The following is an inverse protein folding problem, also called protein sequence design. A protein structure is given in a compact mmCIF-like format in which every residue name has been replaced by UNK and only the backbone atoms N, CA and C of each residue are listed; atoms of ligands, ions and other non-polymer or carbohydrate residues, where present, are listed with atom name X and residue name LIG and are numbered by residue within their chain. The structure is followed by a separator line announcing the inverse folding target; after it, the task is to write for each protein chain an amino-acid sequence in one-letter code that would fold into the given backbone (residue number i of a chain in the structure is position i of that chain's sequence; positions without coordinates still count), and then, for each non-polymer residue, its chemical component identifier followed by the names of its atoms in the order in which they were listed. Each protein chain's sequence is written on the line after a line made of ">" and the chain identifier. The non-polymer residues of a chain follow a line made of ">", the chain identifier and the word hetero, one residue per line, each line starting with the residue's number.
data_IF_491796571476
#
_entry.id   IF_491796571476
#
_cell.length_a   1.000
_cell.length_b   1.000
_cell.length_c   1.000
_cell.angle_alpha   90.00
_cell.angle_beta   90.00
_cell.angle_gamma   90.00
#
_symmetry.space_group_name_H-M   'P 1'
#
loop_
_entity.id
_entity.type
_entity.pdbx_description
1 polymer ?
#
# COMPACT_ATOMS: atom_id res chain seq x y z
N UNK A 1 12.40 -10.24 -8.78
CA UNK A 1 12.49 -10.38 -10.25
C UNK A 1 14.53 -10.21 -10.23
N UNK A 2 15.01 -9.30 -10.82
CA UNK A 2 16.01 -9.32 -11.00
C UNK A 2 16.85 -9.45 -9.98
N UNK A 3 16.35 -8.77 -8.32
CA UNK A 3 17.35 -9.30 -7.28
C UNK A 3 17.55 -11.04 -6.89
N UNK A 4 15.92 -11.85 -7.21
CA UNK A 4 15.72 -13.00 -7.49
C UNK A 4 16.89 -13.79 -7.96
N UNK A 5 16.74 -13.09 -9.22
CA UNK A 5 17.65 -13.68 -10.20
C UNK A 5 19.12 -13.41 -10.06
N UNK A 6 19.76 -12.86 -9.80
CA UNK A 6 21.41 -12.88 -9.20
C UNK A 6 21.35 -13.73 -8.08
N UNK A 7 20.45 -13.60 -7.09
CA UNK A 7 20.49 -14.49 -5.77
C UNK A 7 20.24 -16.35 -6.30
N UNK A 8 20.03 -16.53 -7.14
CA UNK A 8 19.23 -17.78 -7.62
C UNK A 8 20.37 -18.12 -8.67
N UNK A 9 21.03 -17.29 -9.38
CA UNK A 9 21.66 -17.54 -10.60
C UNK A 9 23.01 -17.93 -9.69
N UNK A 10 23.49 -16.89 -8.60
CA UNK A 10 24.50 -17.68 -7.89
C UNK A 10 24.56 -18.72 -6.95
N UNK A 11 23.38 -19.04 -6.43
CA UNK A 11 23.24 -20.62 -5.76
C UNK A 11 22.99 -21.83 -6.78
N UNK A 12 23.58 -20.91 -8.22
CA UNK A 12 23.49 -22.38 -9.15
C UNK A 12 22.22 -23.14 -9.26
N UNK A 13 20.92 -22.43 -8.89
CA UNK A 13 19.90 -23.38 -8.53
C UNK A 13 18.98 -24.11 -10.08
N UNK A 14 18.96 -25.44 -10.85
CA UNK A 14 19.19 -25.38 -12.33
C UNK A 14 17.59 -25.13 -13.08
N UNK A 15 16.90 -24.13 -11.77
CA UNK A 15 15.27 -23.45 -12.24
C UNK A 15 15.58 -21.89 -12.26
N UNK A 16 17.18 -21.48 -11.99
CA UNK A 16 17.03 -20.09 -11.30
C UNK A 16 16.34 -18.98 -12.07
N UNK A 17 16.24 -18.61 -13.38
CA UNK A 17 15.40 -18.17 -14.29
C UNK A 17 13.75 -18.42 -14.41
N UNK A 18 12.89 -19.48 -14.31
CA UNK A 18 12.28 -19.67 -13.88
C UNK A 18 11.57 -19.33 -12.52
N UNK A 19 12.36 -19.52 -11.31
CA UNK A 19 12.03 -18.86 -10.02
C UNK A 19 12.46 -17.42 -10.02
N UNK A 20 12.84 -16.80 -10.40
CA UNK A 20 13.38 -15.85 -10.40
C UNK A 20 11.99 -14.71 -11.43
N UNK A 21 11.83 -15.26 -12.30
CA UNK A 21 10.39 -14.71 -13.13
C UNK A 21 9.19 -14.86 -12.08
N UNK A 22 8.69 -15.73 -11.62
CA UNK A 22 8.03 -16.44 -10.59
C UNK A 22 7.62 -15.64 -8.90
N UNK A 23 9.17 -15.40 -8.95
CA UNK A 23 9.07 -14.73 -7.47
C UNK A 23 8.88 -13.33 -7.72
N UNK A 24 9.17 -12.53 -9.20
CA UNK A 24 9.05 -10.82 -9.86
C UNK A 24 7.61 -10.99 -9.72
N UNK A 25 6.63 -11.56 -10.11
CA UNK A 25 5.52 -12.08 -10.61
C UNK A 25 4.87 -11.96 -8.48
N UNK A 26 5.23 -12.70 -8.23
CA UNK A 26 4.61 -12.93 -6.88
C UNK A 26 4.60 -11.71 -5.51
N UNK A 27 5.64 -11.04 -6.24
CA UNK A 27 5.91 -9.59 -5.57
C UNK A 27 4.88 -8.53 -6.31
N UNK A 28 4.21 -8.72 -6.87
CA UNK A 28 3.16 -7.64 -7.18
C UNK A 28 1.85 -7.82 -6.26
N UNK A 29 1.67 -8.60 -5.60
CA UNK A 29 0.55 -9.24 -4.81
C UNK A 29 0.74 -8.45 -3.28
N UNK A 30 1.05 -7.21 -3.22
CA UNK A 30 0.78 -6.48 -1.79
C UNK A 30 -0.74 -6.23 -1.94
N UNK A 31 -2.02 -5.95 -3.20
CA UNK A 31 -3.10 -5.87 -2.79
C UNK A 31 -3.76 -7.06 -1.89
N UNK A 32 -3.39 -8.29 -1.90
CA UNK A 32 -4.08 -9.40 -1.62
C UNK A 32 -4.77 -8.91 0.17
N UNK A 33 -3.62 -8.80 0.31
CA UNK A 33 -3.27 -8.50 2.01
C UNK A 33 -4.80 -7.46 2.69
N UNK A 34 -4.54 -6.28 1.88
CA UNK A 34 -5.64 -5.39 2.52
C UNK A 34 -6.62 -5.55 2.36
N UNK A 35 -7.15 -5.97 1.18
CA UNK A 35 -7.91 -6.47 0.10
C UNK A 35 -8.60 -7.55 0.97
N UNK A 36 -8.29 -8.87 2.01
CA UNK A 36 -8.65 -9.75 2.31
C UNK A 36 -8.83 -9.24 3.76
N UNK A 37 -8.30 -8.84 4.42
CA UNK A 37 -8.48 -8.71 5.63
C UNK A 37 -9.73 -7.34 5.81
N UNK A 38 -10.08 -6.38 4.61
CA UNK A 38 -11.18 -5.95 4.99
C UNK A 38 -12.70 -6.86 4.47
N UNK A 39 -12.43 -7.60 3.68
CA UNK A 39 -13.35 -8.90 3.22
C UNK A 39 -13.57 -9.78 4.73
N UNK A 40 -12.45 -10.18 5.20
CA UNK A 40 -13.06 -10.61 6.63
C UNK A 40 -13.40 -9.70 7.78
N UNK A 41 -12.89 -8.67 7.72
CA UNK A 41 -13.28 -7.72 8.66
C UNK A 41 -14.86 -7.41 8.39
N UNK A 42 -15.23 -7.01 7.48
CA UNK A 42 -16.59 -6.35 7.01
C UNK A 42 -17.66 -7.90 7.33
N UNK A 43 -17.42 -8.76 7.19
CA UNK A 43 -17.87 -10.23 7.33
C UNK A 43 -17.84 -10.41 9.02
N UNK A 44 -16.94 -10.37 9.77
CA UNK A 44 -16.97 -10.12 11.22
C UNK A 44 -17.80 -9.55 12.07
N UNK A 45 -18.09 -8.09 11.65
CA UNK A 45 -18.35 -7.05 12.04
C UNK A 45 -20.25 -7.12 11.57
N UNK A 46 -20.32 -7.70 10.12
CA UNK A 46 -21.82 -8.24 9.74
C UNK A 46 -22.16 -9.09 11.14
N UNK A 47 -21.61 -10.15 11.36
CA UNK A 47 -22.24 -11.08 12.57
C UNK A 47 -22.23 -10.38 13.99
N UNK A 48 -21.66 -9.48 14.27
CA UNK A 48 -21.25 -8.81 15.12
C UNK A 48 -22.30 -7.64 16.24
N UNK A 49 -22.46 -6.87 15.31
CA UNK A 49 -23.24 -5.53 15.72
C UNK A 49 -23.68 -4.74 14.63
N UNK A 50 -24.87 -4.12 14.24
CA UNK A 50 -24.88 -2.91 13.24
C UNK A 50 -23.71 -1.65 13.36
N UNK A 51 -23.66 -1.92 14.77
CA UNK A 51 -22.98 -0.33 15.20
C UNK A 51 -21.42 -0.83 15.10
N UNK A 52 -21.11 -1.95 14.50
CA UNK A 52 -19.51 -2.70 13.84
C UNK A 52 -19.46 -2.89 12.75
N UNK A 53 -20.78 -3.09 11.94
CA UNK A 53 -20.86 -3.08 10.56
C UNK A 53 -20.48 -1.26 10.07
N UNK A 54 -21.19 -0.22 10.60
CA UNK A 54 -20.77 1.13 10.67
C UNK A 54 -19.55 1.41 11.25
N UNK A 55 -18.57 1.20 11.82
CA UNK A 55 -17.65 1.48 12.23
C UNK A 55 -16.69 1.14 11.17
N UNK A 56 -16.64 -0.40 10.56
CA UNK A 56 -16.01 -0.99 9.63
C UNK A 56 -16.17 -0.58 8.09
N UNK A 57 -17.00 0.08 7.93
CA UNK A 57 -17.78 0.96 6.50
C UNK A 57 -17.49 2.44 6.62
N UNK A 58 -17.27 3.15 7.72
CA UNK A 58 -16.56 4.28 7.91
C UNK A 58 -15.23 4.32 7.77
N UNK A 59 -14.71 3.70 8.49
CA UNK A 59 -12.88 3.08 8.08
C UNK A 59 -12.07 2.71 7.11
N UNK A 60 -13.15 1.64 5.91
CA UNK A 60 -12.86 1.79 4.80
C UNK A 60 -13.10 2.87 3.75
N UNK A 61 -14.28 4.02 3.92
CA UNK A 61 -14.40 5.00 3.48
C UNK A 61 -13.34 5.69 3.83
N UNK A 62 -12.66 5.96 4.88
CA UNK A 62 -11.68 7.14 5.40
C UNK A 62 -10.36 6.67 4.50
N UNK A 63 -10.45 5.43 4.68
CA UNK A 63 -9.05 4.78 4.14
C UNK A 63 -8.77 4.64 2.21
N UNK A 64 -9.79 4.55 2.18
CA UNK A 64 -9.60 4.83 0.50
C UNK A 64 -9.16 6.35 0.09
N UNK A 65 -9.40 7.28 0.90
CA UNK A 65 -9.06 8.90 0.90
C UNK A 65 -7.83 9.10 1.39
N UNK A 66 -6.66 8.83 1.58
CA UNK A 66 -5.76 9.08 2.51
C UNK A 66 -4.29 8.07 2.11
N UNK A 67 -4.22 7.33 1.32
CA UNK A 67 -2.85 6.68 1.35
C UNK A 67 -1.85 7.00 -0.65
N UNK A 68 -1.00 7.92 -1.54
CA UNK A 68 -0.65 7.27 -1.85
C UNK A 68 -0.46 5.86 -2.45
N UNK A 69 -1.22 4.97 -3.12
CA UNK A 69 -1.04 3.53 -2.94
C UNK A 69 0.08 3.19 -3.40
N UNK A 70 0.72 4.14 -4.48
CA UNK A 70 1.87 3.82 -5.24
C UNK A 70 3.07 4.00 -3.73
N UNK A 71 3.37 4.42 -3.08
CA UNK A 71 4.57 4.51 -1.69
C UNK A 71 3.98 3.36 -1.09
N UNK A 72 3.29 2.78 -0.99
CA UNK A 72 3.04 1.12 -0.55
C UNK A 72 4.11 0.27 -1.34
N UNK A 73 3.32 0.43 -2.67
CA UNK A 73 3.92 -0.50 -3.28
C UNK A 73 5.25 -0.53 -3.67
N UNK A 74 5.40 0.88 -3.98
CA UNK A 74 7.58 1.00 -3.30
C UNK A 74 8.07 0.47 -2.69
N UNK A 75 7.83 0.71 -1.13
CA UNK A 75 7.98 0.36 -0.22
C UNK A 75 8.17 -1.20 0.18
N UNK A 76 7.51 -1.87 -0.46
CA UNK A 76 7.18 -3.34 -0.32
C UNK A 76 8.16 -3.84 -1.16
N UNK A 77 7.72 -3.42 -2.77
CA UNK A 77 9.20 -3.48 -3.71
C UNK A 77 10.62 -3.84 -3.08
N UNK A 78 11.16 -2.65 -2.70
CA UNK A 78 12.11 -2.27 -2.40
C UNK A 78 13.01 -2.74 -1.06
N UNK A 79 11.90 -2.77 -0.01
CA UNK A 79 12.16 -3.55 1.55
C UNK A 79 11.83 -5.30 1.11
N UNK A 80 10.75 -5.25 0.47
CA UNK A 80 10.95 -6.82 0.08
C UNK A 80 12.12 -7.39 -0.49
N UNK A 81 12.80 -6.84 -1.11
CA UNK A 81 14.07 -6.64 -2.21
C UNK A 81 15.51 -6.98 -1.64
N UNK A 82 15.07 -5.84 -0.31
CA UNK A 82 16.92 -6.06 0.64
C UNK A 82 16.55 -6.87 1.51
N UNK A 83 15.92 -7.12 2.21
CA UNK A 83 15.69 -7.91 3.55
C UNK A 83 14.67 -8.72 3.54
N UNK A 84 13.66 -9.23 2.23
CA UNK A 84 12.81 -9.77 2.41
C UNK A 84 11.85 -10.10 3.01
N UNK A 85 10.78 -10.97 3.70
CA UNK A 85 9.63 -10.75 4.69
C UNK A 85 9.97 -9.61 5.33
N UNK A 86 10.80 -9.44 6.10
CA UNK A 86 11.49 -8.32 7.49
C UNK A 86 11.45 -7.27 7.15
N UNK A 87 12.11 -7.18 5.37
CA UNK A 87 12.47 -5.69 4.85
C UNK A 87 11.13 -5.04 4.20
N UNK A 88 9.95 -5.71 3.85
CA UNK A 88 8.69 -5.43 3.44
C UNK A 88 8.06 -4.80 4.68
N UNK A 89 8.30 -5.59 5.90
CA UNK A 89 7.54 -5.20 7.26
C UNK A 89 7.93 -3.76 7.67
N UNK A 90 9.41 -3.67 7.82
CA UNK A 90 9.88 -2.47 8.05
C UNK A 90 9.23 -1.46 7.35
N UNK A 91 9.58 -1.80 6.02
CA UNK A 91 9.28 -0.84 4.40
C UNK A 91 8.18 0.06 4.69
N UNK A 92 6.67 -1.05 4.47
CA UNK A 92 5.76 -0.06 4.90
C UNK A 92 5.24 1.28 5.56
N UNK A 93 5.43 1.13 7.00
CA UNK A 93 5.82 1.89 7.95
C UNK A 93 6.33 2.96 7.74
N UNK A 94 7.33 3.04 7.31
CA UNK A 94 8.53 3.96 6.85
C UNK A 94 7.92 4.78 5.96
N UNK A 95 7.45 3.98 4.52
CA UNK A 95 7.23 4.90 3.43
C UNK A 95 5.99 5.28 3.50
N UNK A 96 4.91 4.89 4.29
CA UNK A 96 3.48 5.95 4.84
C UNK A 96 4.22 7.43 5.85
N UNK A 97 5.00 7.03 6.52
CA UNK A 97 5.84 8.01 7.04
C UNK A 97 6.69 9.35 6.28
N UNK A 98 7.01 8.59 5.57
CA UNK A 98 7.94 9.41 4.54
C UNK A 98 6.58 9.62 3.43
N UNK A 99 5.96 9.27 3.21
CA UNK A 99 4.51 10.13 2.55
C UNK A 99 3.77 11.08 2.96
N UNK A 100 3.85 11.02 4.54
CA UNK A 100 3.21 12.17 5.26
C UNK A 100 3.52 13.01 5.19
N UNK A 101 4.88 13.00 5.75
CA UNK A 101 6.08 13.79 5.28
C UNK A 101 5.62 15.07 4.04
N UNK A 102 5.96 14.08 3.56
CA UNK A 102 6.04 14.79 2.14
C UNK A 102 5.05 15.63 1.56
N UNK A 103 3.46 15.06 2.37
CA UNK A 103 2.74 15.56 1.75
C UNK A 103 2.14 17.09 2.61
N UNK A 104 2.63 16.98 3.83
CA UNK A 104 2.59 18.14 4.42
C UNK A 104 3.24 19.07 4.32
N UNK A 105 4.55 18.73 3.83
CA UNK A 105 5.52 19.56 3.53
C UNK A 105 5.52 20.74 2.04
N UNK A 106 5.46 19.83 1.40
CA UNK A 106 5.01 19.47 -0.32
C UNK A 106 3.97 20.14 -0.62
N UNK A 107 2.76 20.30 0.02
CA UNK A 107 1.35 20.68 -0.49
C UNK A 107 1.22 21.83 0.55
N UNK A 108 1.42 23.26 0.18
CA UNK A 108 0.80 24.21 0.41
C UNK A 108 -0.45 23.93 -0.65
N UNK A 109 -1.58 23.93 0.15
CA UNK A 109 -2.59 24.50 -0.50
C UNK A 109 -3.17 26.03 -0.43
N UNK A 110 -2.90 26.39 -2.07
CA UNK A 110 -3.63 27.44 -2.50
C UNK A 110 -4.66 27.40 -1.72
N UNK A 111 -5.06 28.07 -1.21
CA UNK A 111 -6.77 28.71 -1.17
C UNK A 111 -6.23 29.83 -2.07
N UNK A 112 -7.35 29.57 -2.90
CA UNK A 112 -7.81 30.05 -4.42
C UNK A 112 -8.98 30.32 -3.56
N UNK A 113 -9.65 31.62 -2.72
CA UNK A 113 -11.14 31.65 -2.81
C UNK A 113 -11.86 32.49 -3.92
N UNK A 114 -12.21 31.15 -4.78
CA UNK A 114 -13.18 31.72 -5.97
C UNK A 114 -14.44 31.62 -5.62
N UNK A 115 -14.79 31.58 -4.40
CA UNK A 115 -16.40 31.51 -3.96
C UNK A 115 -16.72 33.01 -3.39
N UNK A 116 -16.78 34.04 -3.67
CA UNK A 116 -17.18 35.17 -3.62
C UNK A 116 -17.41 35.99 -4.99
N UNK A 117 -17.20 35.89 -6.04
CA UNK A 117 -17.76 36.49 -7.34
C UNK A 117 -18.79 36.63 -8.05
N UNK A 118 -19.87 35.54 -7.32
CA UNK A 118 -20.96 35.23 -8.53
C UNK A 118 -22.24 35.18 -7.91
N UNK A 119 -21.95 36.10 -6.71
CA UNK A 119 -23.65 36.23 -6.37
C UNK A 119 -23.85 37.90 -7.13
N UNK A 120 -23.17 38.98 -7.54
CA UNK A 120 -22.99 39.89 -7.82
C UNK A 120 -23.24 39.91 -9.49
N UNK A 121 -23.93 39.81 -10.53
CA UNK A 121 -23.68 39.81 -11.29
C UNK A 121 -25.18 39.35 -12.16
#
# INVERSE_FOLDING_TARGET
>A
GISSAIVFGLLRIKYSYALSVFAGLANIVPILGPVMSVILAGIVAAFDSWWKLLGVVIFYLLYQLNLPPLAVIIALSLGGALAGVLGALIGVPTAALVAVILDEYVVRKETAPAELAASDA
#
